data_IF_648089269147
#
_entry.id   IF_648089269147
#
_cell.length_a   1.000
_cell.length_b   1.000
_cell.length_c   1.000
_cell.angle_alpha   90.00
_cell.angle_beta   90.00
_cell.angle_gamma   90.00
#
_symmetry.space_group_name_H-M   'P 1'
#
loop_
_entity.id
_entity.type
_entity.pdbx_description
1 polymer ?
#
# COMPACT_ATOMS: atom_id res chain seq x y z
N UNK A 1 46.61 17.28 -31.97
CA UNK A 1 45.96 16.03 -31.36
C UNK A 1 46.01 15.77 -29.75
N UNK A 2 46.83 15.98 -29.15
CA UNK A 2 47.07 15.65 -27.97
C UNK A 2 46.28 16.83 -26.63
N UNK A 3 46.17 17.87 -27.17
CA UNK A 3 45.58 19.13 -26.80
C UNK A 3 44.11 18.22 -26.47
N UNK A 4 43.56 18.10 -27.47
CA UNK A 4 42.05 17.74 -27.50
C UNK A 4 41.53 16.63 -26.62
N UNK A 5 42.42 15.55 -26.66
CA UNK A 5 42.47 14.20 -25.73
C UNK A 5 42.38 14.78 -24.53
N UNK A 6 43.23 15.64 -23.93
CA UNK A 6 43.80 16.30 -22.43
C UNK A 6 42.49 16.47 -21.83
N UNK A 7 41.87 17.35 -23.13
CA UNK A 7 40.31 18.14 -22.55
C UNK A 7 38.88 17.09 -22.20
N UNK A 8 39.34 15.87 -23.14
CA UNK A 8 38.22 15.01 -22.87
C UNK A 8 38.38 14.36 -21.39
N UNK A 9 39.49 13.59 -21.49
CA UNK A 9 39.83 12.78 -20.08
C UNK A 9 39.92 14.13 -18.75
N UNK A 10 40.31 15.31 -18.66
CA UNK A 10 39.82 16.06 -17.64
C UNK A 10 37.72 16.14 -17.50
N UNK A 11 37.37 16.44 -18.25
CA UNK A 11 35.68 16.46 -17.81
C UNK A 11 35.14 15.10 -17.63
N UNK A 12 35.70 14.14 -18.16
CA UNK A 12 35.39 12.61 -17.97
C UNK A 12 35.97 12.71 -16.17
N UNK A 13 36.60 13.11 -15.39
CA UNK A 13 37.45 12.81 -14.14
C UNK A 13 36.06 13.93 -13.28
N UNK A 14 36.15 14.89 -13.98
CA UNK A 14 35.41 16.29 -13.50
C UNK A 14 33.78 15.82 -13.22
N UNK A 15 33.37 14.70 -14.21
CA UNK A 15 32.14 13.51 -13.90
C UNK A 15 31.92 12.89 -13.05
N UNK A 16 32.96 12.16 -12.52
CA UNK A 16 32.87 11.10 -12.06
C UNK A 16 33.27 11.49 -10.64
N UNK A 17 33.89 13.10 -10.22
CA UNK A 17 34.05 13.21 -9.32
C UNK A 17 32.39 13.58 -8.07
N UNK A 18 30.97 13.90 -9.21
CA UNK A 18 29.73 13.99 -8.57
C UNK A 18 29.04 12.84 -8.00
N UNK A 19 29.66 11.59 -7.35
CA UNK A 19 29.55 10.27 -6.92
C UNK A 19 28.30 9.53 -7.05
N UNK A 20 27.84 9.71 -8.46
CA UNK A 20 26.85 9.31 -8.53
C UNK A 20 26.97 7.93 -9.52
N UNK A 21 27.31 7.22 -8.51
CA UNK A 21 27.41 5.57 -9.57
C UNK A 21 26.36 5.05 -9.84
N UNK A 22 26.33 4.36 -11.04
CA UNK A 22 25.68 3.55 -11.62
C UNK A 22 24.99 2.86 -10.80
N UNK A 23 23.53 3.02 -10.33
CA UNK A 23 22.75 1.66 -9.89
C UNK A 23 23.04 0.32 -10.47
N UNK A 24 23.70 -0.40 -9.78
CA UNK A 24 24.69 -1.48 -10.05
C UNK A 24 23.41 -2.63 -10.80
N UNK A 25 23.95 -3.64 -11.85
CA UNK A 25 22.83 -4.47 -12.07
C UNK A 25 22.41 -5.27 -10.70
N UNK A 26 22.75 -4.97 -9.56
CA UNK A 26 22.46 -5.41 -8.49
C UNK A 26 21.04 -5.27 -8.26
N UNK A 27 20.02 -6.27 -8.31
CA UNK A 27 19.00 -6.72 -8.36
C UNK A 27 18.02 -5.80 -7.94
N UNK A 28 17.04 -5.47 -8.22
CA UNK A 28 16.25 -4.65 -7.23
C UNK A 28 15.71 -5.78 -6.62
N UNK A 29 16.49 -6.43 -5.44
CA UNK A 29 16.49 -7.55 -4.94
C UNK A 29 15.53 -7.63 -3.83
N UNK A 30 14.27 -7.61 -3.87
CA UNK A 30 12.82 -7.97 -3.05
C UNK A 30 13.60 -9.27 -2.10
N UNK A 31 13.72 -8.48 -0.71
CA UNK A 31 14.09 -10.06 0.13
C UNK A 31 13.16 -10.77 0.20
N UNK A 32 12.02 -10.73 -0.11
CA UNK A 32 10.56 -11.38 -0.28
C UNK A 32 10.50 -12.31 -2.17
N UNK A 33 10.71 -13.59 -1.74
CA UNK A 33 10.97 -14.03 -3.30
C UNK A 33 9.60 -14.52 -3.64
N UNK A 34 8.88 -14.55 -2.48
CA UNK A 34 7.27 -15.66 -3.03
C UNK A 34 6.02 -14.38 -2.09
N UNK A 35 4.80 -14.39 -3.12
CA UNK A 35 4.05 -13.05 -2.39
C UNK A 35 2.61 -13.66 -3.37
N UNK A 36 1.60 -13.63 -2.18
CA UNK A 36 0.12 -13.66 -3.07
C UNK A 36 -0.01 -12.01 -2.99
N UNK A 37 -0.58 -12.26 -3.81
CA UNK A 37 -1.36 -10.21 -4.51
C UNK A 37 -2.50 -10.30 -4.34
N UNK A 38 -3.68 -9.70 -3.22
CA UNK A 38 -4.93 -9.34 -3.75
C UNK A 38 -5.59 -8.16 -3.17
N UNK A 39 -6.92 -8.07 -3.72
CA UNK A 39 -7.59 -7.29 -3.75
C UNK A 39 -8.90 -6.96 -3.96
N UNK A 40 -9.21 -5.96 -3.18
CA UNK A 40 -11.26 -5.32 -3.24
C UNK A 40 -11.24 -6.01 -4.48
N UNK A 41 -10.82 -5.16 -5.27
CA UNK A 41 -10.98 -5.02 -6.75
C UNK A 41 -10.12 -6.08 -7.33
N UNK A 42 -10.40 -7.12 -7.41
CA UNK A 42 -9.16 -8.23 -7.82
C UNK A 42 -8.71 -8.19 -9.47
N UNK A 43 -9.59 -7.15 -10.48
CA UNK A 43 -9.06 -6.85 -11.48
C UNK A 43 -8.78 -5.67 -11.38
N UNK A 44 -8.53 -4.76 -10.63
CA UNK A 44 -8.28 -3.08 -10.41
C UNK A 44 -6.74 -2.87 -11.66
N UNK A 45 -6.50 -2.17 -12.05
CA UNK A 45 -5.58 -1.44 -12.58
C UNK A 45 -4.36 -1.54 -11.57
N UNK A 46 -4.52 -1.39 -10.48
CA UNK A 46 -3.28 -0.61 -9.24
C UNK A 46 -2.98 -2.15 -8.97
N UNK A 47 -3.68 -3.24 -8.77
CA UNK A 47 -3.48 -4.49 -8.40
C UNK A 47 -2.59 -5.63 -9.91
N UNK A 48 -3.15 -5.42 -10.85
CA UNK A 48 -2.44 -5.65 -11.91
C UNK A 48 -1.42 -5.12 -12.52
N UNK A 49 -1.10 -3.60 -12.38
CA UNK A 49 0.02 -2.96 -12.80
C UNK A 49 1.15 -3.69 -11.38
N UNK A 50 0.92 -3.17 -10.01
CA UNK A 50 1.63 -3.99 -9.07
C UNK A 50 2.00 -5.53 -9.03
N UNK A 51 1.15 -6.28 -9.64
CA UNK A 51 1.75 -7.85 -9.68
C UNK A 51 2.71 -7.51 -11.12
N UNK A 52 2.57 -7.11 -12.35
CA UNK A 52 3.16 -6.89 -13.40
C UNK A 52 4.81 -6.04 -12.60
N UNK A 53 5.10 -5.24 -11.77
CA UNK A 53 6.23 -4.75 -11.46
C UNK A 53 6.79 -5.79 -10.37
N UNK A 54 5.93 -6.29 -9.85
CA UNK A 54 6.80 -7.64 -8.84
C UNK A 54 7.22 -8.37 -9.54
N UNK A 55 6.48 -9.46 -10.48
CA UNK A 55 7.07 -10.06 -11.13
C UNK A 55 8.32 -9.61 -12.42
N UNK A 56 8.24 -8.60 -12.75
CA UNK A 56 9.82 -8.07 -13.28
C UNK A 56 10.71 -7.30 -12.42
N UNK A 57 10.35 -8.10 -10.89
CA UNK A 57 11.42 -7.40 -10.23
C UNK A 57 11.70 -8.72 -9.92
N UNK A 58 11.44 -9.94 -10.02
CA UNK A 58 11.95 -11.34 -9.64
C UNK A 58 11.06 -11.69 -8.26
N UNK A 59 9.80 -11.31 -8.30
CA UNK A 59 9.02 -11.90 -6.95
C UNK A 59 8.22 -12.89 -7.99
N UNK A 60 8.08 -14.16 -7.05
CA UNK A 60 6.87 -14.91 -7.93
C UNK A 60 5.91 -15.05 -6.89
N UNK A 61 4.36 -14.58 -7.98
CA UNK A 61 3.41 -14.21 -7.69
C UNK A 61 2.44 -14.68 -7.67
N UNK A 62 1.85 -15.43 -6.47
CA UNK A 62 0.90 -16.92 -6.37
C UNK A 62 0.10 -17.08 -5.36
N UNK A 63 -1.14 -17.92 -5.36
CA UNK A 63 -1.74 -17.88 -4.36
C UNK A 63 -1.67 -18.94 -3.16
N UNK A 64 -1.49 -18.53 -2.23
CA UNK A 64 -1.08 -19.61 -0.51
C UNK A 64 0.70 -19.13 -0.51
N UNK A 65 1.40 -18.64 -1.31
CA UNK A 65 2.16 -18.13 -0.71
C UNK A 65 2.56 -17.45 0.77
N UNK A 66 3.54 -17.55 1.52
CA UNK A 66 4.09 -17.86 2.98
C UNK A 66 3.65 -16.75 3.41
N UNK A 67 3.31 -15.40 2.32
CA UNK A 67 2.94 -13.59 2.59
C UNK A 67 2.09 -13.62 1.93
N UNK A 68 1.12 -12.64 2.39
CA UNK A 68 -0.26 -11.84 1.61
C UNK A 68 0.05 -11.15 1.64
N UNK A 69 0.00 -10.00 0.77
CA UNK A 69 -0.48 -8.42 0.27
C UNK A 69 -1.84 -8.15 0.06
N UNK A 70 -2.33 -7.57 0.63
CA UNK A 70 -3.81 -7.65 0.93
C UNK A 70 -4.08 -5.62 0.72
N UNK A 71 -4.71 -5.61 -1.01
CA UNK A 71 -4.98 -4.03 -0.58
C UNK A 71 -6.35 -3.73 -0.82
N UNK A 72 -6.45 -3.27 0.70
CA UNK A 72 -7.94 -3.26 1.77
C UNK A 72 -8.83 -2.29 0.94
N UNK A 73 -8.58 -1.19 0.04
CA UNK A 73 -9.41 -0.15 0.28
C UNK A 73 -8.32 0.59 -0.80
N UNK A 74 -9.04 1.41 -2.18
CA UNK A 74 -8.23 2.43 -2.82
C UNK A 74 -9.21 3.59 -3.34
N UNK A 75 -8.91 4.65 -2.47
CA UNK A 75 -9.74 5.67 -2.63
C UNK A 75 -8.94 6.98 -3.07
N UNK A 76 -10.25 6.75 -4.39
CA UNK A 76 -9.56 8.53 -5.49
C UNK A 76 -10.82 9.80 -4.85
N UNK A 77 -10.11 10.71 -4.69
CA UNK A 77 -10.67 12.34 -4.36
C UNK A 77 -10.70 13.36 -4.92
N UNK A 78 -11.30 14.11 -5.46
CA UNK A 78 -11.11 15.07 -6.40
C UNK A 78 -11.59 16.09 -6.13
N UNK A 79 -10.93 17.03 -5.78
CA UNK A 79 -11.39 18.86 -5.06
C UNK A 79 -11.29 20.01 -5.69
N UNK A 80 -11.82 20.71 -5.86
CA UNK A 80 -11.25 22.37 -6.74
C UNK A 80 -10.51 23.07 -5.78
N UNK A 81 -9.22 23.45 -5.67
CA UNK A 81 -8.45 24.47 -5.23
C UNK A 81 -8.64 25.68 -5.26
N UNK A 82 -9.17 25.95 -6.49
CA UNK A 82 -9.20 27.83 -6.85
C UNK A 82 -10.11 28.18 -8.14
N UNK A 83 -10.49 28.96 -8.20
CA UNK A 83 -11.57 29.03 -8.91
C UNK A 83 -11.16 30.63 -9.59
N UNK A 84 -11.29 30.53 -10.89
CA UNK A 84 -10.83 32.11 -11.77
C UNK A 84 -12.06 32.74 -11.78
N UNK A 85 -11.73 34.33 -12.27
CA UNK A 85 -12.74 35.36 -11.91
C UNK A 85 -13.72 34.85 -12.59
N UNK A 86 -14.43 33.75 -13.46
CA UNK A 86 -15.21 33.26 -14.20
C UNK A 86 -16.89 32.56 -13.21
N UNK A 87 -15.89 32.39 -12.43
CA UNK A 87 -16.74 31.35 -11.30
C UNK A 87 -16.25 29.68 -11.69
N UNK A 88 -15.47 29.33 -12.35
CA UNK A 88 -14.95 28.25 -13.05
C UNK A 88 -13.49 27.80 -12.26
N UNK A 89 -13.80 26.12 -11.78
CA UNK A 89 -12.30 25.61 -11.32
C UNK A 89 -10.89 25.97 -11.93
N UNK A 90 -9.94 26.64 -11.37
CA UNK A 90 -8.60 26.52 -12.13
C UNK A 90 -7.53 25.32 -11.53
N UNK A 91 -7.74 25.33 -10.74
CA UNK A 91 -6.88 23.94 -10.17
C UNK A 91 -7.65 23.13 -10.05
N UNK A 92 -7.60 21.64 -9.83
CA UNK A 92 -8.11 20.63 -9.34
C UNK A 92 -6.42 20.16 -8.20
N UNK A 93 -7.04 19.34 -7.39
CA UNK A 93 -6.53 18.40 -6.54
C UNK A 93 -7.00 16.86 -6.51
N UNK A 94 -6.17 16.12 -7.19
CA UNK A 94 -6.47 14.94 -7.50
C UNK A 94 -5.34 14.31 -6.14
N UNK A 95 -6.27 13.50 -5.24
CA UNK A 95 -6.08 12.47 -3.83
C UNK A 95 -6.29 11.18 -4.15
N UNK A 96 -5.36 9.87 -3.97
CA UNK A 96 -5.39 8.80 -4.50
C UNK A 96 -4.62 8.14 -3.29
N UNK A 97 -5.56 7.52 -2.07
CA UNK A 97 -5.50 6.95 -1.15
C UNK A 97 -5.54 5.06 -1.45
N UNK A 98 -3.98 4.30 -0.58
CA UNK A 98 -4.24 3.26 -1.25
C UNK A 98 -4.12 2.94 0.27
N UNK A 99 -4.81 1.66 1.23
CA UNK A 99 -4.83 1.18 2.20
C UNK A 99 -4.48 -0.55 1.90
N UNK A 100 -3.22 -1.02 2.47
CA UNK A 100 -2.92 -2.22 2.12
C UNK A 100 -2.79 -2.49 3.60
N UNK A 101 -2.25 -4.49 3.53
CA UNK A 101 -1.97 -5.06 4.82
C UNK A 101 -1.19 -5.99 4.06
N UNK A 102 -0.57 -6.64 5.21
CA UNK A 102 0.74 -7.93 4.95
C UNK A 102 0.22 -8.59 5.85
N UNK A 103 -0.30 -10.02 5.04
CA UNK A 103 -0.79 -10.82 6.04
C UNK A 103 0.39 -11.90 6.35
N UNK A 104 0.56 -12.69 7.44
CA UNK A 104 1.40 -13.53 7.43
C UNK A 104 0.65 -15.10 7.62
N UNK A 105 1.23 -15.85 8.21
CA UNK A 105 0.61 -17.71 8.01
C UNK A 105 -1.07 -17.19 8.98
N UNK A 106 -2.01 -18.29 8.46
CA UNK A 106 -3.13 -18.35 9.35
C UNK A 106 -3.95 -17.10 8.79
N UNK A 107 -3.54 -15.96 7.89
CA UNK A 107 -4.38 -14.56 7.40
C UNK A 107 -4.14 -13.69 8.54
N UNK A 108 -3.22 -13.85 9.37
CA UNK A 108 -2.78 -12.98 10.90
C UNK A 108 -2.13 -11.77 10.14
N UNK A 109 -2.79 -10.68 10.63
CA UNK A 109 -2.36 -9.20 9.90
C UNK A 109 -0.81 -9.17 10.86
N UNK A 110 0.08 -9.61 9.72
CA UNK A 110 1.26 -8.80 10.66
C UNK A 110 2.19 -7.06 10.66
N UNK A 111 1.17 -6.08 9.92
CA UNK A 111 1.31 -4.85 9.77
C UNK A 111 0.37 -4.92 8.22
N UNK A 112 -0.02 -2.91 9.00
CA UNK A 112 -0.81 -2.14 7.81
C UNK A 112 -0.50 -0.90 7.48
N UNK A 113 -0.73 -0.48 6.38
CA UNK A 113 -0.19 0.99 6.41
C UNK A 113 -1.31 1.50 5.25
N UNK A 114 -1.04 2.85 4.63
CA UNK A 114 -1.76 3.73 3.92
C UNK A 114 -0.24 4.52 3.00
N UNK A 115 -0.74 4.49 1.91
CA UNK A 115 0.04 5.49 0.79
C UNK A 115 -0.71 6.15 0.03
N UNK A 116 -0.24 7.48 0.56
CA UNK A 116 -1.44 8.56 -0.26
C UNK A 116 -0.35 9.62 -0.95
N UNK A 117 -0.74 10.26 -2.34
CA UNK A 117 -0.55 10.54 -3.52
C UNK A 117 -1.19 11.79 -3.31
N UNK A 118 -1.32 13.09 -3.69
CA UNK A 118 -1.24 14.02 -4.23
C UNK A 118 -0.91 14.60 -5.45
N UNK A 119 -1.86 14.98 -6.51
CA UNK A 119 -1.17 16.00 -7.25
C UNK A 119 -2.21 17.19 -7.57
N UNK A 120 -1.90 18.39 -8.13
CA UNK A 120 -2.57 19.30 -8.56
C UNK A 120 -2.50 19.56 -10.18
N UNK A 121 -3.47 20.07 -10.71
CA UNK A 121 -3.86 19.97 -12.39
C UNK A 121 -4.52 20.77 -12.47
N UNK A 122 -4.17 21.60 -13.29
CA UNK A 122 -4.99 22.60 -13.97
C UNK A 122 -5.83 22.62 -14.84
N UNK A 123 -6.80 23.05 -14.91
CA UNK A 123 -8.76 22.79 -15.80
C UNK A 123 -8.24 24.07 -16.09
N UNK A 124 -8.83 23.97 -17.41
CA UNK A 124 -9.13 24.93 -18.68
C UNK A 124 -10.25 25.11 -18.44
N UNK A 125 -11.79 26.12 -18.32
CA UNK A 125 -12.79 26.05 -18.25
C UNK A 125 -12.82 26.65 -19.75
N UNK A 126 -13.00 26.93 -20.81
CA UNK A 126 -12.86 27.33 -22.26
C UNK A 126 -12.36 25.93 -22.55
N UNK A 127 -11.64 25.14 -22.26
CA UNK A 127 -11.13 23.38 -23.08
C UNK A 127 -11.19 22.47 -21.93
N UNK A 128 -12.55 22.12 -21.90
CA UNK A 128 -13.16 20.72 -20.82
C UNK A 128 -12.46 19.77 -21.33
N UNK A 129 -12.73 19.39 -22.43
CA UNK A 129 -11.99 17.94 -23.09
C UNK A 129 -10.73 17.66 -23.14
N UNK A 130 -9.97 18.79 -23.01
CA UNK A 130 -8.42 18.51 -23.04
C UNK A 130 -8.53 18.82 -21.44
N UNK A 131 -8.71 19.18 -20.70
CA UNK A 131 -8.64 19.60 -19.02
C UNK A 131 -9.02 17.54 -18.65
N UNK A 132 -10.21 17.05 -18.91
CA UNK A 132 -10.41 16.22 -18.99
C UNK A 132 -9.33 15.13 -19.34
N UNK A 133 -8.85 15.00 -20.38
CA UNK A 133 -7.61 13.97 -20.87
C UNK A 133 -6.68 14.58 -19.91
N UNK A 134 -6.51 15.26 -19.47
CA UNK A 134 -4.98 15.98 -18.51
C UNK A 134 -5.11 15.17 -16.78
N UNK A 135 -6.50 14.94 -16.62
CA UNK A 135 -7.02 14.52 -15.25
C UNK A 135 -7.19 13.00 -15.66
N UNK A 136 -7.12 12.50 -16.26
CA UNK A 136 -6.89 10.82 -16.99
C UNK A 136 -5.31 10.43 -17.12
N UNK A 137 -4.71 11.46 -17.43
CA UNK A 137 -3.39 11.26 -17.73
C UNK A 137 -2.50 11.37 -16.19
N UNK A 138 -2.93 12.02 -15.35
CA UNK A 138 -2.35 12.37 -14.14
C UNK A 138 -2.58 11.60 -13.18
N UNK A 139 -4.12 11.18 -12.79
CA UNK A 139 -4.21 9.55 -12.57
C UNK A 139 -3.39 8.46 -12.67
N UNK A 140 -3.29 8.02 -14.04
CA UNK A 140 -2.87 6.92 -14.39
C UNK A 140 -0.63 7.08 -13.71
N UNK A 141 -0.61 8.58 -14.14
CA UNK A 141 0.73 8.76 -13.44
C UNK A 141 0.35 7.98 -11.85
N UNK A 142 -0.41 9.04 -11.22
CA UNK A 142 -0.59 9.15 -9.91
C UNK A 142 -0.31 6.76 -9.18
N UNK A 143 -1.18 6.51 -9.95
CA UNK A 143 -1.09 5.32 -10.02
C UNK A 143 0.28 4.26 -10.26
N UNK A 144 1.20 5.02 -11.38
CA UNK A 144 2.34 4.09 -11.82
C UNK A 144 3.36 5.08 -10.21
N UNK A 145 2.85 5.71 -9.60
CA UNK A 145 3.79 6.04 -8.24
C UNK A 145 3.61 5.54 -6.95
N UNK A 146 1.99 5.06 -6.98
CA UNK A 146 1.46 4.57 -5.96
C UNK A 146 2.46 3.31 -5.98
N UNK A 147 2.21 2.36 -7.22
CA UNK A 147 3.02 1.04 -6.79
C UNK A 147 4.43 0.82 -7.07
N UNK A 148 5.35 2.26 -7.26
CA UNK A 148 6.64 2.37 -7.08
C UNK A 148 6.52 2.63 -5.32
N UNK A 149 6.26 3.65 -4.78
CA UNK A 149 5.61 3.78 -3.64
C UNK A 149 5.85 1.73 -2.77
N UNK A 150 4.63 1.64 -3.31
CA UNK A 150 4.68 0.13 -2.69
C UNK A 150 5.77 -0.84 -2.53
N UNK A 151 6.45 -0.46 -3.99
CA UNK A 151 7.62 -1.27 -4.15
C UNK A 151 8.79 -0.77 -3.15
N UNK A 152 8.55 0.15 -3.10
CA UNK A 152 9.98 0.92 -1.97
C UNK A 152 9.35 0.35 -0.39
N UNK A 153 8.40 0.24 0.10
CA UNK A 153 7.89 -0.13 1.43
C UNK A 153 7.92 -2.04 1.02
N UNK A 154 7.52 -2.39 0.15
CA UNK A 154 8.08 -3.94 0.13
C UNK A 154 9.45 -4.24 0.24
N UNK A 155 10.90 -3.33 -0.02
CA UNK A 155 11.74 -3.69 0.18
C UNK A 155 12.62 -3.29 1.06
N UNK A 156 11.81 -2.62 2.02
CA UNK A 156 12.04 -2.47 3.21
C UNK A 156 11.82 -3.68 4.23
N UNK A 157 10.68 -4.44 3.74
CA UNK A 157 10.59 -5.86 4.71
C UNK A 157 11.43 -6.78 4.32
N UNK A 158 12.20 -7.25 5.80
CA UNK A 158 13.15 -7.89 5.65
C UNK A 158 12.45 -9.55 6.14
N UNK A 159 12.95 -10.42 5.49
CA UNK A 159 12.54 -12.15 6.15
C UNK A 159 12.53 -12.12 7.89
N UNK A 160 13.63 -11.55 8.36
CA UNK A 160 13.90 -11.50 9.77
C UNK A 160 12.95 -10.78 10.34
N UNK A 161 12.75 -9.48 9.41
CA UNK A 161 11.38 -8.62 10.22
C UNK A 161 9.93 -9.41 10.21
N UNK A 162 9.86 -10.00 9.05
CA UNK A 162 8.69 -10.83 9.07
C UNK A 162 8.56 -11.59 9.93
N UNK A 163 9.51 -12.46 10.07
CA UNK A 163 9.16 -13.89 11.42
C UNK A 163 8.84 -12.93 12.64
N UNK A 164 9.90 -11.85 12.76
CA UNK A 164 9.44 -10.84 14.19
C UNK A 164 8.15 -10.96 14.57
N UNK A 165 7.43 -10.08 13.42
CA UNK A 165 6.33 -10.22 13.13
C UNK A 165 4.91 -10.88 13.68
N UNK A 166 5.37 -11.88 12.67
CA UNK A 166 4.92 -13.30 12.97
C UNK A 166 4.60 -13.88 14.48
N UNK A 167 5.44 -14.00 15.35
CA UNK A 167 5.57 -14.50 16.45
C UNK A 167 4.78 -13.34 17.37
N UNK A 168 4.88 -12.01 17.24
CA UNK A 168 4.19 -11.46 17.76
C UNK A 168 2.53 -11.28 17.59
N UNK A 169 2.31 -11.38 16.27
CA UNK A 169 0.93 -12.00 15.77
C UNK A 169 0.19 -13.21 16.76
N UNK A 170 0.93 -14.40 16.47
CA UNK A 170 0.80 -15.38 16.77
C UNK A 170 0.93 -15.56 18.59
N UNK A 171 1.90 -15.04 19.15
CA UNK A 171 1.61 -15.05 20.57
C UNK A 171 0.09 -13.95 21.04
N UNK A 172 -0.11 -12.82 20.32
CA UNK A 172 -1.86 -12.07 20.54
C UNK A 172 -2.52 -13.01 19.82
N UNK A 173 -2.84 -13.64 19.09
CA UNK A 173 -3.76 -14.48 18.59
C UNK A 173 -4.14 -15.96 19.62
N UNK A 174 -3.03 -16.33 20.55
CA UNK A 174 -2.99 -17.07 21.44
C UNK A 174 -3.43 -16.46 22.69
N UNK A 175 -3.03 -15.51 23.00
CA UNK A 175 -3.39 -14.57 24.47
C UNK A 175 -4.78 -13.95 24.25
N UNK A 176 -5.29 -13.88 22.92
CA UNK A 176 -7.05 -13.57 22.81
C UNK A 176 -7.30 -15.09 23.19
N UNK A 177 -7.48 -16.03 22.14
CA UNK A 177 -7.91 -16.73 22.64
C UNK A 177 -8.20 -17.56 24.12
N UNK A 178 -7.09 -17.37 24.38
CA UNK A 178 -6.72 -17.81 26.00
C UNK A 178 -8.19 -16.81 26.72
N UNK A 179 -8.06 -15.92 26.27
CA UNK A 179 -9.07 -14.58 27.56
C UNK A 179 -10.03 -14.71 27.04
N UNK A 180 -10.57 -15.26 26.00
CA UNK A 180 -11.84 -15.72 25.29
C UNK A 180 -12.22 -16.80 26.10
N UNK A 181 -11.49 -18.19 26.46
CA UNK A 181 -12.04 -19.54 26.82
C UNK A 181 -12.03 -19.24 28.40
N UNK A 182 -11.64 -18.32 28.91
CA UNK A 182 -11.42 -17.98 30.29
C UNK A 182 -12.61 -16.72 30.60
N UNK A 183 -12.96 -15.85 29.91
CA UNK A 183 -14.32 -15.45 29.45
C UNK A 183 -15.41 -16.16 29.50
N UNK A 184 -15.50 -17.38 28.57
CA UNK A 184 -16.70 -18.13 28.53
C UNK A 184 -16.74 -19.02 30.24
N UNK A 185 -15.40 -19.57 30.42
CA UNK A 185 -15.49 -20.28 31.78
C UNK A 185 -15.71 -19.25 32.36
N UNK A 186 -15.54 -18.61 32.94
CA UNK A 186 -16.44 -17.54 34.08
C UNK A 186 -18.25 -17.29 34.12
N UNK A 187 -18.63 -17.16 32.57
CA UNK A 187 -19.57 -17.06 31.79
C UNK A 187 -20.79 -18.30 32.75
N UNK A 188 -20.00 -19.81 32.02
CA UNK A 188 -20.71 -20.72 32.08
C UNK A 188 -20.61 -20.75 34.41
N UNK A 189 -19.93 -20.59 34.75
CA UNK A 189 -19.86 -20.68 36.51
C UNK A 189 -20.62 -20.05 36.67
N UNK A 190 -21.28 -18.42 36.06
CA UNK A 190 -21.82 -17.39 37.03
C UNK A 190 -23.47 -18.09 37.26
N UNK A 191 -23.99 -18.29 38.16
CA UNK A 191 -25.36 -18.58 38.70
C UNK A 191 -26.12 -17.90 37.75
N UNK A 192 -26.74 -18.54 36.96
CA UNK A 192 -27.64 -17.80 36.39
C UNK A 192 -28.97 -18.07 37.09
N UNK A 193 -29.83 -16.39 37.70
CA UNK A 193 -30.76 -16.93 38.56
C UNK A 193 -32.12 -17.21 38.19
N UNK A 194 -32.57 -18.26 37.97
CA UNK A 194 -34.04 -18.66 37.26
C UNK A 194 -35.18 -17.59 37.70
N UNK A 195 -35.77 -17.09 36.58
CA UNK A 195 -37.04 -16.02 36.38
C UNK A 195 -37.57 -16.06 37.75
N UNK A 196 -37.70 -15.15 38.55
CA UNK A 196 -38.64 -15.50 39.52
C UNK A 196 -39.95 -15.37 39.26
N UNK A 197 -40.42 -16.74 39.54
CA UNK A 197 -42.14 -16.82 39.00
C UNK A 197 -42.69 -15.98 40.10
N UNK A 198 -43.15 -14.17 39.76
CA UNK A 198 -43.96 -13.95 40.55
C UNK A 198 -45.58 -14.29 40.66
N UNK A 199 -45.65 -14.93 41.74
CA UNK A 199 -47.20 -15.86 41.71
C UNK A 199 -48.37 -14.68 41.23
N UNK A 200 -49.00 -14.85 40.20
CA UNK A 200 -50.11 -13.73 39.98
C UNK A 200 -50.76 -14.31 40.78
N UNK A 201 -51.75 -12.89 41.35
CA UNK A 201 -52.76 -12.83 42.38
C UNK A 201 -54.38 -13.45 41.99
N UNK A 202 -54.76 -14.28 42.38
CA UNK A 202 -55.85 -14.87 41.89
C UNK A 202 -56.93 -14.17 43.31
N UNK A 203 -57.37 -13.02 42.88
CA UNK A 203 -58.46 -12.36 43.30
C UNK A 203 -59.50 -11.66 42.20
#
# INVERSE_FOLDING_TARGET
MIKRNLLVMGLAVLLSACGFQLRGTGTNDLSIKELDVSARNAYGETVTQLRQVLENSGVHVYTGAPYKLVLVDEKETQRNLSYASAGRASDIELSSVLSFEVQGRDHLPLMGDKIQIQKVVSHDGNNLVGSDSEVIQVRKEMRRDLVQRMMLRLQLLTPEQLEVLQRTADDKAKAEADALKAAQEYEDNTPKQSPVEVPVPVE
#
